data_IF_963547708830
#
_entry.id   IF_963547708830
#
_cell.length_a   1.000
_cell.length_b   1.000
_cell.length_c   1.000
_cell.angle_alpha   90.00
_cell.angle_beta   90.00
_cell.angle_gamma   90.00
#
_symmetry.space_group_name_H-M   'P 1'
#
loop_
_entity.id
_entity.type
_entity.pdbx_description
1 polymer ?
#
# COMPACT_ATOMS: atom_id res chain seq x y z
N UNK A 1 -16.18 18.43 -26.50
CA UNK A 1 -15.07 17.76 -25.04
C UNK A 1 -14.32 17.94 -24.04
N UNK A 2 -14.18 19.00 -23.84
CA UNK A 2 -13.70 19.18 -22.25
C UNK A 2 -15.08 19.22 -21.40
N UNK A 3 -16.17 19.32 -21.27
CA UNK A 3 -17.17 19.37 -20.17
C UNK A 3 -17.10 17.80 -20.52
N UNK A 4 -17.51 16.72 -21.20
CA UNK A 4 -18.13 15.80 -21.46
C UNK A 4 -16.57 14.85 -20.49
N UNK A 5 -15.37 15.21 -21.04
CA UNK A 5 -14.15 14.35 -20.39
C UNK A 5 -14.26 14.46 -18.69
N UNK A 6 -14.18 16.10 -18.37
CA UNK A 6 -14.91 16.16 -16.63
C UNK A 6 -15.72 15.41 -15.98
N UNK A 7 -16.62 15.26 -16.56
CA UNK A 7 -17.72 14.48 -16.10
C UNK A 7 -17.39 12.98 -15.70
N UNK A 8 -17.06 12.25 -17.23
CA UNK A 8 -16.53 10.91 -17.08
C UNK A 8 -15.09 10.86 -15.98
N UNK A 9 -14.37 11.71 -15.97
CA UNK A 9 -12.95 11.17 -15.16
C UNK A 9 -13.60 11.54 -13.59
N UNK A 10 -14.44 12.33 -13.13
CA UNK A 10 -15.44 12.67 -11.97
C UNK A 10 -16.27 11.51 -11.47
N UNK A 11 -17.16 10.94 -12.85
CA UNK A 11 -17.86 9.81 -12.61
C UNK A 11 -16.89 8.59 -12.39
N UNK A 12 -16.02 8.17 -13.03
CA UNK A 12 -14.59 7.32 -12.68
C UNK A 12 -14.05 7.42 -11.51
N UNK A 13 -13.76 8.88 -10.87
CA UNK A 13 -12.96 9.16 -9.77
C UNK A 13 -14.24 8.40 -8.83
N UNK A 14 -15.39 8.83 -8.80
CA UNK A 14 -16.37 8.19 -7.66
C UNK A 14 -16.47 6.56 -7.79
N UNK A 15 -16.57 5.96 -9.11
CA UNK A 15 -16.62 4.59 -8.95
C UNK A 15 -14.95 3.82 -8.66
N UNK A 16 -13.65 4.48 -8.43
CA UNK A 16 -12.81 4.04 -8.04
C UNK A 16 -12.48 3.69 -6.72
N UNK A 17 -13.40 4.35 -5.91
CA UNK A 17 -14.32 3.78 -4.62
C UNK A 17 -14.74 2.35 -4.35
N UNK A 18 -15.44 1.57 -5.66
CA UNK A 18 -16.45 0.82 -5.74
C UNK A 18 -16.05 -0.65 -4.85
N UNK A 19 -14.58 -1.43 -5.14
CA UNK A 19 -14.42 -1.95 -3.80
C UNK A 19 -14.10 -2.51 -3.19
N UNK A 20 -14.33 -0.91 -2.33
CA UNK A 20 -14.30 -0.72 -0.82
C UNK A 20 -15.22 -0.91 -0.09
N UNK A 21 -16.04 -0.29 -1.13
CA UNK A 21 -17.46 0.33 -0.68
C UNK A 21 -18.65 -1.26 -0.60
N UNK A 22 -18.07 -1.86 -1.62
CA UNK A 22 -18.76 -3.80 -1.54
C UNK A 22 -18.48 -4.81 -0.48
N UNK A 23 -17.41 -4.07 -0.18
CA UNK A 23 -15.99 -5.60 0.64
C UNK A 23 -16.09 -4.88 1.99
N UNK A 24 -16.91 -5.49 3.21
CA UNK A 24 -17.07 -5.66 4.48
C UNK A 24 -15.60 -5.70 5.10
N UNK A 25 -14.66 -6.41 4.50
CA UNK A 25 -13.44 -6.34 4.67
C UNK A 25 -12.55 -5.93 3.89
N UNK A 26 -11.79 -4.90 3.63
CA UNK A 26 -11.09 -4.36 2.47
C UNK A 26 -10.39 -5.65 2.22
N UNK A 27 -9.90 -5.96 0.95
CA UNK A 27 -8.99 -7.26 0.42
C UNK A 27 -7.40 -6.39 -0.36
N UNK A 28 -6.81 -6.00 1.16
CA UNK A 28 -5.46 -5.42 0.92
C UNK A 28 -4.69 -6.05 1.74
N UNK A 29 -3.33 -6.37 1.72
CA UNK A 29 -2.57 -7.48 2.28
C UNK A 29 -2.20 -7.02 3.76
N UNK A 30 -1.80 -5.58 3.95
CA UNK A 30 -1.31 -4.82 5.45
C UNK A 30 -2.59 -4.69 5.65
N UNK A 31 -3.84 -4.15 5.45
CA UNK A 31 -5.06 -3.44 5.83
C UNK A 31 -5.11 -4.40 7.24
N UNK A 32 -5.15 -5.46 7.57
CA UNK A 32 -5.70 -6.04 8.97
C UNK A 32 -4.40 -5.46 10.20
N UNK A 33 -3.22 -5.59 9.45
CA UNK A 33 -1.84 -5.21 10.56
C UNK A 33 -2.20 -3.41 10.82
N UNK A 34 -2.34 -3.03 9.81
CA UNK A 34 -3.00 -1.47 10.24
C UNK A 34 -3.80 -1.23 11.25
N UNK A 35 -5.19 -2.08 11.09
CA UNK A 35 -6.30 -1.55 11.81
C UNK A 35 -5.83 -2.18 13.16
N UNK A 36 -4.98 -3.08 13.33
CA UNK A 36 -4.37 -3.87 14.79
C UNK A 36 -3.45 -2.76 15.24
N UNK A 37 -2.87 -2.19 14.53
CA UNK A 37 -1.53 -0.80 15.51
C UNK A 37 -2.42 0.62 15.10
N UNK A 38 -3.68 0.53 14.70
CA UNK A 38 -4.34 1.51 15.14
C UNK A 38 -5.18 1.31 16.61
N UNK A 39 -6.02 0.30 16.36
CA UNK A 39 -6.13 -0.37 17.37
C UNK A 39 -5.34 0.00 18.88
N UNK A 40 -4.17 -0.91 19.28
CA UNK A 40 -3.16 -0.57 20.19
C UNK A 40 -3.15 1.24 20.17
N UNK A 41 -2.78 1.78 19.23
CA UNK A 41 -2.48 3.28 19.52
C UNK A 41 -4.23 3.68 20.41
N UNK A 42 -5.00 3.64 19.51
CA UNK A 42 -6.22 4.63 20.15
C UNK A 42 -6.86 3.85 21.84
N UNK A 43 -6.29 2.19 22.30
CA UNK A 43 -6.69 1.48 23.50
C UNK A 43 -5.73 1.91 24.21
N UNK A 44 -4.71 2.31 23.91
CA UNK A 44 -3.24 2.94 24.72
C UNK A 44 -3.80 3.89 26.47
N UNK A 45 -3.96 3.30 27.43
CA UNK A 45 -4.08 3.30 28.91
C UNK A 45 -5.53 2.86 29.63
N UNK A 46 -6.51 2.40 28.09
CA UNK A 46 -7.27 1.51 28.41
C UNK A 46 -7.47 0.18 28.47
N UNK A 47 -6.92 -0.59 27.88
CA UNK A 47 -6.86 -2.17 27.52
C UNK A 47 -5.74 -3.15 28.49
N UNK A 48 -6.24 -3.52 29.55
CA UNK A 48 -5.42 -4.09 29.96
C UNK A 48 -4.27 -5.18 29.82
N UNK A 49 -5.07 -6.18 28.58
CA UNK A 49 -4.10 -6.88 27.66
C UNK A 49 -3.03 -6.07 26.75
N UNK A 50 -3.30 -5.53 26.03
CA UNK A 50 -2.28 -4.79 25.16
C UNK A 50 -1.64 -4.13 25.84
N UNK A 51 -2.01 -3.32 26.69
CA UNK A 51 -0.75 -3.08 27.79
C UNK A 51 -0.06 -3.90 27.98
N UNK A 52 -0.12 -5.18 28.23
CA UNK A 52 0.80 -6.37 28.59
C UNK A 52 1.47 -6.70 27.68
N UNK A 53 0.71 -6.93 26.52
CA UNK A 53 1.40 -7.26 25.17
C UNK A 53 2.48 -6.45 24.60
N UNK A 54 1.71 -5.20 24.35
CA UNK A 54 2.16 -4.18 23.44
C UNK A 54 2.74 -2.70 24.01
N UNK A 55 3.65 -2.03 22.96
CA UNK A 55 4.46 -0.76 24.03
C UNK A 55 4.07 0.07 22.50
N UNK A 56 3.56 0.95 22.70
CA UNK A 56 3.27 1.95 21.54
C UNK A 56 3.73 3.34 21.37
N UNK A 57 4.80 3.94 20.85
CA UNK A 57 5.28 5.00 20.90
C UNK A 57 5.14 5.93 19.47
N UNK A 58 4.75 7.24 19.69
CA UNK A 58 5.03 7.90 18.90
C UNK A 58 6.64 8.31 17.92
N UNK A 59 6.94 8.26 16.68
CA UNK A 59 8.37 8.30 16.24
C UNK A 59 7.89 9.77 15.65
N UNK A 60 8.46 10.61 15.33
CA UNK A 60 8.86 11.64 13.93
C UNK A 60 9.30 10.73 12.25
N UNK A 61 8.24 10.41 11.66
CA UNK A 61 8.40 9.48 10.49
C UNK A 61 7.76 9.73 9.57
N UNK A 62 8.15 9.70 8.23
CA UNK A 62 7.76 10.08 6.88
C UNK A 62 6.82 9.00 6.91
N UNK A 63 5.69 8.47 7.62
CA UNK A 63 4.62 7.15 7.61
C UNK A 63 3.73 7.40 8.65
N UNK A 64 2.76 8.37 8.28
CA UNK A 64 2.28 8.36 8.95
C UNK A 64 0.44 9.33 8.40
N UNK A 65 -0.12 9.23 7.66
CA UNK A 65 -1.03 9.90 7.13
C UNK A 65 -2.19 8.90 7.54
N UNK A 66 -2.46 8.00 7.74
CA UNK A 66 -3.69 7.01 7.75
C UNK A 66 -3.55 7.07 9.63
N UNK A 67 -2.31 7.00 10.33
CA UNK A 67 -1.81 6.77 11.39
C UNK A 67 -2.54 8.09 12.61
N UNK A 68 -2.77 9.61 11.62
CA UNK A 68 -3.10 10.63 11.84
C UNK A 68 -4.68 10.70 11.43
N UNK A 69 -5.46 10.19 10.09
CA UNK A 69 -6.28 10.45 9.90
C UNK A 69 -7.57 9.68 11.26
N UNK A 70 -7.00 8.06 11.55
CA UNK A 70 -7.83 7.81 11.98
C UNK A 70 -8.24 7.70 13.10
N UNK A 71 -7.40 8.60 14.33
CA UNK A 71 -7.61 9.47 15.44
C UNK A 71 -8.74 9.90 15.30
N UNK A 72 -9.10 11.07 15.06
CA UNK A 72 -10.50 12.15 14.49
C UNK A 72 -11.67 10.99 13.91
N UNK A 73 -11.27 10.06 12.97
CA UNK A 73 -12.74 9.17 12.73
C UNK A 73 -12.62 7.80 13.27
N UNK A 74 -11.96 7.48 13.95
CA UNK A 74 -12.42 6.30 14.96
C UNK A 74 -13.19 6.80 16.00
N UNK A 75 -13.24 7.85 16.55
CA UNK A 75 -14.01 8.72 17.67
C UNK A 75 -15.97 8.02 17.38
N UNK A 76 -15.87 9.00 15.87
CA UNK A 76 -16.87 9.19 15.08
C UNK A 76 -17.44 8.25 14.11
N UNK A 77 -16.83 6.93 13.67
CA UNK A 77 -17.47 5.91 13.01
C UNK A 77 -16.78 4.15 13.44
N UNK A 78 -16.26 4.64 14.62
CA UNK A 78 -15.68 3.22 14.94
C UNK A 78 -14.33 2.85 13.75
N UNK A 79 -13.36 1.80 13.94
CA UNK A 79 -12.26 1.61 13.76
C UNK A 79 -12.28 1.26 12.96
N UNK A 80 -13.16 0.01 12.44
CA UNK A 80 -13.11 -0.84 11.19
C UNK A 80 -13.72 0.56 9.84
N UNK A 81 -14.75 1.25 10.68
CA UNK A 81 -15.38 2.12 9.62
C UNK A 81 -14.57 3.32 8.79
N UNK A 82 -13.93 3.52 9.58
CA UNK A 82 -12.62 4.67 9.65
C UNK A 82 -11.49 3.99 8.71
N UNK A 83 -11.15 2.95 9.15
CA UNK A 83 -9.91 2.44 8.16
C UNK A 83 -10.74 2.05 6.93
N UNK A 84 -11.79 1.92 6.87
CA UNK A 84 -12.51 1.65 5.45
C UNK A 84 -12.90 2.85 4.55
N UNK A 85 -13.22 3.96 5.75
CA UNK A 85 -13.38 5.55 4.63
C UNK A 85 -11.59 5.82 4.50
N UNK A 86 -10.76 5.55 5.01
CA UNK A 86 -9.26 6.08 5.39
C UNK A 86 -8.80 4.74 3.29
N UNK A 87 -9.34 3.57 3.81
CA UNK A 87 -8.68 3.38 2.44
C UNK A 87 -9.64 3.30 1.34
N UNK A 88 -11.04 3.76 1.29
CA UNK A 88 -11.60 4.30 0.06
C UNK A 88 -10.80 5.98 -0.38
N UNK A 89 -10.70 6.35 0.87
CA UNK A 89 -9.95 7.54 0.16
C UNK A 89 -8.71 7.86 -0.63
N UNK A 90 -7.82 6.49 -0.93
CA UNK A 90 -7.05 6.60 -1.15
C UNK A 90 -7.35 6.61 -2.78
N UNK A 91 -7.73 6.01 -3.49
CA UNK A 91 -8.51 5.86 -5.18
C UNK A 91 -9.08 6.67 -5.42
N UNK A 92 -9.86 7.71 -4.67
CA UNK A 92 -10.82 8.73 -5.29
C UNK A 92 -9.86 9.93 -5.07
N UNK A 93 -8.95 10.25 -4.10
CA UNK A 93 -8.15 11.03 -4.17
C UNK A 93 -6.88 11.29 -5.11
N UNK A 94 -6.86 9.81 -5.21
CA UNK A 94 -5.25 9.37 -6.46
C UNK A 94 -6.28 10.07 -8.19
N UNK A 95 -7.40 9.65 -8.13
CA UNK A 95 -8.11 9.64 -9.47
C UNK A 95 -8.36 11.09 -9.46
N UNK A 96 -9.12 12.34 -8.25
CA UNK A 96 -9.00 13.26 -8.21
C UNK A 96 -7.55 14.25 -8.38
N UNK A 97 -6.75 13.95 -8.10
CA UNK A 97 -5.62 14.44 -8.08
C UNK A 97 -4.92 14.18 -10.09
N UNK A 98 -5.07 12.85 -10.79
CA UNK A 98 -4.85 12.55 -11.79
C UNK A 98 -5.50 13.51 -12.52
N UNK A 99 -6.54 13.83 -12.77
CA UNK A 99 -7.34 15.12 -13.23
C UNK A 99 -7.24 16.41 -13.18
N UNK A 100 -6.93 16.52 -11.80
CA UNK A 100 -6.33 17.88 -11.25
C UNK A 100 -5.15 18.36 -12.22
N UNK A 101 -3.93 17.31 -12.00
CA UNK A 101 -2.74 17.49 -12.41
C UNK A 101 -3.19 18.05 -14.04
N UNK A 102 -3.79 17.13 -14.79
CA UNK A 102 -4.57 17.23 -16.66
C UNK A 102 -4.79 18.73 -16.27
N UNK A 103 -5.86 18.88 -15.87
CA UNK A 103 -6.32 20.14 -16.11
C UNK A 103 -5.76 21.52 -15.86
N UNK A 104 -4.83 21.32 -14.48
CA UNK A 104 -3.93 22.31 -14.29
C UNK A 104 -3.02 22.52 -15.52
N UNK A 105 -2.13 21.39 -15.82
CA UNK A 105 -1.44 21.82 -17.46
C UNK A 105 -2.04 22.15 -18.44
N UNK A 106 -3.53 21.69 -18.85
CA UNK A 106 -3.82 21.51 -20.02
C UNK A 106 -5.28 22.51 -20.20
N UNK A 107 -5.84 22.61 -19.30
CA UNK A 107 -7.16 23.17 -18.94
C UNK A 107 -8.24 22.36 -19.97
N UNK A 108 -8.12 20.72 -19.77
CA UNK A 108 -9.04 19.73 -20.41
C UNK A 108 -9.02 18.78 -19.34
N UNK A 109 -9.85 17.69 -19.81
CA UNK A 109 -9.20 16.51 -19.34
C UNK A 109 -9.63 15.53 -20.65
N UNK A 110 -8.57 14.79 -20.77
CA UNK A 110 -8.41 13.75 -22.15
C UNK A 110 -7.89 12.94 -21.79
N UNK A 111 -7.36 11.84 -22.83
CA UNK A 111 -6.63 10.76 -23.01
C UNK A 111 -5.72 10.59 -21.75
N UNK A 112 -4.89 11.22 -21.77
CA UNK A 112 -3.85 11.23 -20.49
C UNK A 112 -4.55 11.26 -18.89
N UNK A 113 -5.65 11.70 -18.54
CA UNK A 113 -5.98 11.51 -17.16
C UNK A 113 -6.89 10.11 -17.82
N UNK A 114 -7.48 9.23 -18.67
CA UNK A 114 -8.09 8.60 -18.70
C UNK A 114 -7.16 7.32 -18.92
N UNK A 115 -6.27 7.11 -19.35
CA UNK A 115 -4.91 6.24 -19.34
C UNK A 115 -4.59 6.08 -17.92
N UNK A 116 -4.26 7.55 -16.92
CA UNK A 116 -3.41 7.27 -15.86
C UNK A 116 -4.51 6.72 -14.56
N UNK A 117 -5.67 6.54 -14.94
CA UNK A 117 -6.69 6.34 -14.18
C UNK A 117 -6.55 4.96 -14.25
N UNK A 118 -5.81 3.87 -14.97
CA UNK A 118 -6.06 2.92 -14.55
C UNK A 118 -5.18 2.29 -13.86
N UNK A 119 -4.00 3.41 -13.47
CA UNK A 119 -3.18 2.83 -12.24
C UNK A 119 -3.39 3.01 -10.91
N UNK A 120 -5.09 3.73 -10.34
CA UNK A 120 -5.17 4.34 -9.41
C UNK A 120 -5.38 2.82 -8.43
N UNK A 121 -5.56 1.57 -9.06
CA UNK A 121 -5.73 0.33 -8.71
C UNK A 121 -4.65 -0.47 -8.98
N UNK A 122 -3.18 0.24 -8.28
CA UNK A 122 -2.22 -0.22 -8.89
C UNK A 122 -1.69 -1.33 -7.30
N UNK A 123 -0.35 -2.24 -7.66
CA UNK A 123 -0.14 -3.23 -6.96
C UNK A 123 0.06 -2.27 -5.12
N UNK A 124 0.40 -1.28 -5.09
CA UNK A 124 0.78 -0.29 -3.92
C UNK A 124 -0.48 -0.72 -3.29
N UNK A 125 -1.59 -0.29 -3.61
CA UNK A 125 -2.65 -0.20 -3.00
C UNK A 125 -3.30 -1.37 -2.53
N UNK A 126 -3.60 -2.19 -3.83
CA UNK A 126 -3.60 -4.27 -3.49
C UNK A 126 -2.47 -4.16 -2.23
N UNK A 127 -1.13 -4.21 -2.06
CA UNK A 127 -0.53 -4.64 -0.72
C UNK A 127 -0.98 -3.59 0.18
N UNK A 128 -1.92 -2.45 0.03
CA UNK A 128 -2.12 -1.97 1.00
C UNK A 128 -1.35 -0.85 1.78
N UNK A 129 -0.60 -0.17 1.33
CA UNK A 129 0.30 1.05 1.17
C UNK A 129 -0.19 2.33 1.55
N UNK A 130 -1.18 2.22 2.63
CA UNK A 130 -2.66 3.07 2.42
C UNK A 130 -1.53 4.34 2.91
N UNK A 131 -0.39 4.62 3.78
CA UNK A 131 0.40 5.66 3.87
C UNK A 131 0.86 7.25 2.96
N UNK A 132 1.08 5.74 1.76
CA UNK A 132 2.03 5.86 0.51
C UNK A 132 1.13 6.45 -0.34
N UNK A 133 -0.26 5.83 -0.64
CA UNK A 133 -1.46 6.12 -1.63
C UNK A 133 -1.86 7.35 -1.19
N UNK A 134 -2.16 7.62 0.05
CA UNK A 134 -2.64 8.96 0.61
C UNK A 134 -1.80 10.67 0.38
N UNK A 135 -0.37 10.18 0.63
CA UNK A 135 1.10 11.16 0.19
C UNK A 135 1.18 11.13 -1.48
N UNK A 136 0.77 9.96 -1.92
CA UNK A 136 1.13 9.99 -3.73
C UNK A 136 -0.30 11.05 -3.87
N UNK A 137 -1.48 10.68 -4.13
CA UNK A 137 -2.65 11.66 -3.87
C UNK A 137 -2.46 12.95 -3.97
N UNK A 138 -2.01 13.64 -2.51
CA UNK A 138 -2.04 14.68 -1.72
C UNK A 138 -0.43 15.29 -2.88
N UNK A 139 0.34 14.46 -3.43
CA UNK A 139 1.59 15.20 -4.19
C UNK A 139 1.27 15.56 -5.49
N UNK A 140 -0.10 14.79 -6.17
CA UNK A 140 -0.99 15.42 -7.32
C UNK A 140 -1.42 16.45 -7.65
N UNK A 141 -2.23 16.38 -6.22
CA UNK A 141 -2.95 18.01 -6.18
C UNK A 141 -1.66 19.07 -5.71
N UNK A 142 -0.60 19.20 -4.66
CA UNK A 142 0.47 19.93 -4.55
C UNK A 142 1.20 20.33 -6.06
N UNK A 143 1.67 19.23 -6.84
CA UNK A 143 1.79 19.76 -7.80
C UNK A 143 1.07 20.45 -9.17
N UNK A 144 -0.64 20.04 -8.79
CA UNK A 144 -1.54 20.96 -10.09
C UNK A 144 -1.20 22.23 -8.79
N UNK A 145 -1.02 22.29 -7.86
CA UNK A 145 -1.17 23.53 -7.53
C UNK A 145 0.41 24.41 -7.97
N UNK A 146 1.57 23.79 -7.63
CA UNK A 146 2.50 24.12 -8.00
C UNK A 146 2.68 25.05 -9.48
N UNK A 147 2.13 23.99 -10.43
CA UNK A 147 1.83 24.41 -12.08
C UNK A 147 0.73 26.05 -11.70
N UNK A 148 -0.23 25.96 -10.98
CA UNK A 148 -1.13 26.79 -11.01
C UNK A 148 -0.68 28.35 -10.53
N UNK A 149 -0.05 27.97 -9.05
CA UNK A 149 0.94 28.95 -9.03
C UNK A 149 2.24 29.73 -9.41
N UNK A 150 2.33 29.39 -10.76
CA UNK A 150 3.34 29.62 -11.23
C UNK A 150 3.21 31.21 -11.46
N UNK A 151 4.45 32.10 -11.14
CA UNK A 151 4.92 33.38 -11.20
C UNK A 151 4.06 33.93 -10.75
N UNK A 152 3.78 33.29 -9.35
CA UNK A 152 3.34 33.86 -7.92
C UNK A 152 4.33 33.95 -6.80
N UNK A 153 5.22 35.17 -6.36
CA UNK A 153 6.38 35.03 -5.47
C UNK A 153 6.23 34.39 -3.97
N UNK A 154 5.03 34.35 -3.89
CA UNK A 154 4.81 33.65 -2.68
C UNK A 154 5.09 32.31 -2.43
N UNK A 155 4.70 31.36 -3.81
CA UNK A 155 4.70 29.95 -4.43
C UNK A 155 5.42 29.04 -3.60
N UNK A 156 6.76 29.79 -3.33
CA UNK A 156 8.09 28.87 -2.21
C UNK A 156 8.02 29.14 -0.76
N UNK A 157 6.93 30.03 -0.75
CA UNK A 157 6.35 30.04 0.97
C UNK A 157 5.65 28.84 1.03
N UNK A 158 4.34 28.76 0.34
CA UNK A 158 3.23 28.24 0.46
C UNK A 158 3.79 26.41 0.80
N UNK A 159 4.54 25.89 -0.07
CA UNK A 159 5.40 24.98 -0.46
C UNK A 159 6.24 24.26 0.58
N UNK A 160 6.70 25.60 1.28
CA UNK A 160 7.11 25.07 2.80
C UNK A 160 6.83 23.93 3.42
N UNK A 161 5.39 24.59 4.12
CA UNK A 161 4.48 23.72 4.81
C UNK A 161 4.09 22.40 4.10
N UNK A 162 3.61 22.48 2.86
CA UNK A 162 2.91 21.43 1.85
C UNK A 162 4.38 20.25 1.67
N UNK A 163 5.40 20.85 1.73
CA UNK A 163 6.83 19.52 1.70
C UNK A 163 6.66 19.10 3.30
N UNK A 164 6.43 19.18 3.96
CA UNK A 164 6.62 19.07 5.44
C UNK A 164 5.29 18.01 5.46
N UNK A 165 4.18 18.62 5.22
CA UNK A 165 2.66 17.94 5.93
C UNK A 165 3.38 16.23 4.84
N UNK A 166 3.51 16.45 3.45
CA UNK A 166 3.85 15.77 2.75
C UNK A 166 4.83 14.46 2.83
N UNK A 167 5.88 15.16 2.88
CA UNK A 167 6.89 13.97 3.93
C UNK A 167 6.02 13.06 5.01
N UNK A 168 5.76 13.99 5.67
CA UNK A 168 4.99 13.45 7.45
C UNK A 168 3.94 12.23 6.95
N UNK A 169 3.07 12.88 5.95
CA UNK A 169 2.07 11.29 5.44
C UNK A 169 3.03 10.04 4.16
N UNK A 170 3.97 10.30 3.85
CA UNK A 170 5.11 9.12 3.40
C UNK A 170 6.40 9.98 3.03
N UNK A 171 7.18 9.57 2.94
CA UNK A 171 8.54 10.00 2.36
C UNK A 171 8.56 9.31 1.02
N UNK A 172 7.95 8.71 0.38
CA UNK A 172 7.93 8.44 -1.00
C UNK A 172 6.89 9.27 -2.06
N UNK A 173 6.01 9.72 -1.58
CA UNK A 173 5.01 10.52 -2.32
C UNK A 173 5.45 12.21 -1.83
N UNK A 174 6.79 12.22 -1.22
CA UNK A 174 7.17 13.64 -0.86
C UNK A 174 8.19 13.43 -1.81
N UNK A 175 9.19 12.55 -2.00
CA UNK A 175 10.08 12.02 -3.28
C UNK A 175 9.33 12.74 -4.77
N UNK A 176 7.88 11.57 -4.63
CA UNK A 176 7.07 11.97 -5.58
C UNK A 176 7.10 13.41 -6.34
N UNK A 177 7.12 14.21 -5.09
CA UNK A 177 6.69 15.36 -5.44
C UNK A 177 8.05 16.59 -6.05
N UNK A 178 8.79 16.07 -5.48
CA UNK A 178 10.05 16.52 -6.06
C UNK A 178 10.84 16.30 -7.40
N UNK A 179 10.12 15.27 -7.67
CA UNK A 179 10.90 14.28 -8.96
C UNK A 179 9.69 15.53 -9.78
N UNK A 180 8.52 15.75 -9.50
CA UNK A 180 7.51 16.13 -9.71
C UNK A 180 7.62 17.81 -10.49
N UNK A 181 8.12 18.61 -9.47
CA UNK A 181 8.73 19.83 -9.30
C UNK A 181 10.05 20.14 -10.60
N UNK A 182 10.21 19.03 -10.42
CA UNK A 182 12.02 18.83 -11.01
C UNK A 182 11.89 18.94 -12.11
N UNK A 183 10.70 18.12 -12.37
CA UNK A 183 10.87 17.10 -14.21
C UNK A 183 9.70 18.83 -15.30
N UNK A 184 9.38 19.67 -14.05
CA UNK A 184 8.61 20.62 -15.14
C UNK A 184 9.10 21.88 -15.34
N UNK A 185 10.12 21.95 -13.75
CA UNK A 185 10.63 22.79 -14.00
C UNK A 185 12.14 23.16 -15.08
N UNK A 186 12.58 21.87 -15.38
CA UNK A 186 13.47 21.46 -15.69
C UNK A 186 13.15 21.35 -17.21
N UNK A 187 12.19 20.97 -17.61
CA UNK A 187 11.83 20.92 -19.06
C UNK A 187 11.38 22.63 -19.36
N UNK A 188 11.31 23.75 -18.26
CA UNK A 188 10.89 24.98 -18.48
C UNK A 188 12.19 26.20 -18.64
N UNK A 189 13.48 25.20 -17.98
CA UNK A 189 14.17 26.54 -17.54
C UNK A 189 15.52 26.08 -17.68
N UNK A 190 15.79 24.68 -17.51
CA UNK A 190 16.97 23.62 -17.54
C UNK A 190 18.18 24.56 -16.71
N UNK A 191 19.02 23.58 -16.20
CA UNK A 191 20.21 23.99 -15.98
C UNK A 191 19.74 23.81 -14.37
N UNK A 192 21.06 25.32 -13.56
CA UNK A 192 20.68 25.26 -13.06
C UNK A 192 19.64 25.70 -11.48
N UNK A 193 19.11 26.79 -12.34
CA UNK A 193 17.57 27.08 -11.77
C UNK A 193 16.56 26.13 -11.61
N UNK A 194 16.76 25.02 -12.57
CA UNK A 194 15.42 24.02 -12.37
C UNK A 194 15.79 23.12 -11.41
N UNK A 195 16.95 22.76 -10.59
CA UNK A 195 17.35 22.29 -9.67
C UNK A 195 17.19 22.94 -8.29
N UNK A 196 17.30 23.86 -8.56
CA UNK A 196 17.08 24.93 -7.17
C UNK A 196 15.34 25.06 -7.35
N UNK A 197 14.75 25.15 -7.75
CA UNK A 197 13.34 25.28 -7.97
C UNK A 197 12.66 24.80 -6.80
N UNK A 198 12.77 23.24 -6.54
CA UNK A 198 12.05 22.19 -5.85
C UNK A 198 12.72 23.19 -4.42
N UNK A 199 13.92 23.98 -3.67
CA UNK A 199 14.44 24.17 -2.47
C UNK A 199 13.14 24.14 -1.22
N UNK A 200 11.76 24.74 -1.51
CA UNK A 200 11.22 24.73 -0.84
C UNK A 200 10.53 23.17 -0.05
N UNK A 201 10.72 22.16 -0.69
CA UNK A 201 10.53 20.81 -0.30
C UNK A 201 11.83 20.16 0.26
N UNK A 202 13.12 20.96 0.28
CA UNK A 202 13.92 20.51 1.01
C UNK A 202 14.24 20.39 2.26
N UNK A 203 13.32 21.00 2.70
CA UNK A 203 12.95 21.41 4.40
C UNK A 203 13.44 19.93 5.06
N UNK A 204 12.28 18.60 4.86
CA UNK A 204 12.28 17.65 5.39
C UNK A 204 13.55 17.20 4.96
N UNK A 205 14.49 17.32 4.29
CA UNK A 205 16.33 16.72 4.56
C UNK A 205 16.71 16.76 5.39
N UNK A 206 16.57 18.11 6.17
CA UNK A 206 17.06 18.33 7.86
C UNK A 206 16.83 17.13 8.71
N UNK A 207 15.50 16.27 8.55
CA UNK A 207 14.89 15.45 9.39
C UNK A 207 15.91 14.53 9.56
N UNK A 208 16.11 14.57 8.05
CA UNK A 208 16.57 12.84 7.55
C UNK A 208 18.14 12.45 7.60
N UNK A 209 18.75 13.90 8.44
CA UNK A 209 20.09 14.08 8.45
C UNK A 209 20.13 13.87 10.03
N UNK A 210 19.06 14.69 10.88
CA UNK A 210 19.51 14.52 12.19
C UNK A 210 18.56 14.00 12.84
N UNK A 211 17.93 12.87 12.57
CA UNK A 211 17.40 11.63 12.84
C UNK A 211 17.92 10.09 12.81
N UNK A 212 17.63 9.94 13.83
CA UNK A 212 18.09 8.34 14.54
C UNK A 212 17.50 7.85 13.49
N UNK A 213 17.99 7.06 12.55
CA UNK A 213 18.03 6.19 11.67
C UNK A 213 17.63 4.45 11.99
N UNK A 214 17.80 3.67 12.82
CA UNK A 214 18.26 2.72 13.00
C UNK A 214 17.71 1.25 12.41
N UNK A 215 16.88 2.03 11.01
CA UNK A 215 16.76 0.65 10.13
C UNK A 215 17.59 0.33 9.55
N UNK A 216 17.29 -0.66 9.09
CA UNK A 216 18.39 -1.75 8.38
C UNK A 216 18.57 -0.43 7.18
N UNK A 217 20.27 -0.86 6.78
CA UNK A 217 20.84 -0.25 5.40
C UNK A 217 19.96 -0.66 4.20
N UNK A 218 19.78 0.47 3.64
CA UNK A 218 19.62 -0.09 2.27
C UNK A 218 19.97 -1.25 1.70
N UNK A 219 19.25 -1.85 1.09
CA UNK A 219 19.43 -3.08 0.30
C UNK A 219 18.89 -3.67 -0.68
N UNK A 220 19.27 -4.15 -1.69
CA UNK A 220 18.77 -4.62 -2.68
C UNK A 220 17.87 -5.97 -2.75
N UNK A 221 18.61 -6.89 -1.60
CA UNK A 221 17.87 -8.10 -1.15
C UNK A 221 18.72 -9.05 -2.13
N UNK A 222 18.25 -10.11 -2.22
CA UNK A 222 19.01 -11.41 -2.88
C UNK A 222 18.25 -11.07 -4.27
N UNK A 223 18.89 -11.95 -5.57
CA UNK A 223 18.91 -11.73 -7.11
C UNK A 223 17.96 -10.46 -7.86
N UNK A 224 18.53 -9.27 -7.23
CA UNK A 224 18.48 -7.89 -7.59
C UNK A 224 17.54 -7.83 -8.75
N UNK A 225 18.38 -8.62 -9.55
CA UNK A 225 17.53 -8.61 -11.66
C UNK A 225 16.57 -9.36 -11.28
N UNK A 226 16.23 -10.02 -11.69
CA UNK A 226 15.26 -11.63 -11.49
C UNK A 226 14.25 -10.96 -10.57
N UNK A 227 14.50 -10.02 -9.28
CA UNK A 227 13.59 -9.11 -8.06
C UNK A 227 13.06 -7.93 -9.43
N UNK A 228 13.79 -7.22 -9.51
CA UNK A 228 13.50 -5.88 -10.44
C UNK A 228 12.99 -6.18 -11.84
N UNK A 229 13.33 -7.10 -12.71
CA UNK A 229 12.07 -8.09 -13.92
C UNK A 229 11.24 -8.76 -12.99
N UNK A 230 10.39 -9.18 -11.87
CA UNK A 230 9.62 -9.39 -11.53
C UNK A 230 8.75 -8.35 -11.31
N UNK A 231 9.13 -7.20 -10.75
CA UNK A 231 8.41 -6.73 -10.11
C UNK A 231 7.94 -5.40 -11.55
N UNK A 232 8.85 -5.65 -12.59
CA UNK A 232 8.23 -4.58 -13.42
C UNK A 232 6.99 -5.63 -14.53
N UNK A 233 7.04 -6.70 -14.23
CA UNK A 233 6.30 -7.67 -15.08
C UNK A 233 4.85 -7.63 -14.23
N UNK A 234 5.09 -7.47 -13.23
CA UNK A 234 4.01 -7.35 -12.11
C UNK A 234 3.36 -5.66 -11.81
N UNK A 235 4.09 -5.12 -12.69
CA UNK A 235 3.43 -3.70 -12.98
C UNK A 235 1.66 -3.35 -12.65
N UNK A 236 1.00 -3.95 -13.25
CA UNK A 236 -0.43 -4.31 -12.99
C UNK A 236 -0.87 -5.72 -12.64
N UNK A 237 -0.38 -6.04 -11.39
CA UNK A 237 -0.54 -7.46 -11.19
C UNK A 237 -2.11 -6.82 -10.10
N UNK A 238 -2.96 -7.39 -10.23
CA UNK A 238 -4.01 -7.70 -9.29
C UNK A 238 -4.75 -9.02 -8.80
N UNK A 239 -5.52 -9.46 -9.82
CA UNK A 239 -5.94 -10.82 -9.59
C UNK A 239 -6.22 -12.13 -10.56
N UNK A 240 -6.23 -11.60 -12.17
CA UNK A 240 -6.72 -12.45 -13.43
C UNK A 240 -5.53 -11.90 -14.14
N UNK A 241 -4.05 -12.99 -14.56
CA UNK A 241 -3.37 -13.04 -14.75
C UNK A 241 -2.71 -12.62 -16.34
N UNK A 242 -4.35 -12.92 -17.56
CA UNK A 242 -3.94 -12.36 -18.60
C UNK A 242 -4.56 -10.91 -19.22
N UNK A 243 -5.18 -10.53 -18.07
CA UNK A 243 -6.11 -8.78 -18.13
C UNK A 243 -4.85 -8.19 -17.81
N UNK A 244 -3.82 -8.58 -16.39
CA UNK A 244 -3.12 -7.89 -15.72
C UNK A 244 -1.85 -7.81 -16.72
N UNK A 245 -1.41 -8.54 -17.35
CA UNK A 245 -0.65 -8.88 -18.68
C UNK A 245 -1.24 -8.15 -19.96
N UNK A 246 -1.97 -8.73 -20.50
CA UNK A 246 -2.32 -7.34 -21.56
C UNK A 246 -2.85 -5.70 -21.47
N UNK A 247 -2.88 -5.34 -20.29
CA UNK A 247 -3.16 -4.15 -19.86
C UNK A 247 -1.98 -3.78 -19.54
N UNK A 248 -0.62 -4.34 -18.79
CA UNK A 248 0.82 -3.78 -19.03
C UNK A 248 1.48 -3.22 -20.56
N UNK A 249 1.22 -4.66 -21.36
CA UNK A 249 1.32 -4.55 -22.61
C UNK A 249 0.90 -3.61 -23.66
N UNK A 250 -0.35 -3.15 -23.30
CA UNK A 250 -1.10 -1.93 -24.24
C UNK A 250 -0.43 -0.78 -23.27
N UNK A 251 -0.36 -0.84 -22.35
CA UNK A 251 0.02 0.56 -21.58
C UNK A 251 1.91 0.80 -22.63
N UNK A 252 2.43 -0.44 -22.10
CA UNK A 252 4.07 -0.17 -22.86
C UNK A 252 3.86 0.40 -24.41
N UNK A 253 2.96 -0.74 -25.06
CA UNK A 253 2.61 -0.23 -26.54
C UNK A 253 2.49 0.74 -26.96
N UNK A 254 1.17 1.61 -26.02
CA UNK A 254 0.76 3.73 -26.09
C UNK A 254 1.98 4.39 -25.46
N UNK A 255 3.05 3.62 -24.40
CA UNK A 255 3.84 4.67 -24.05
C UNK A 255 5.05 4.55 -25.10
N UNK A 256 5.31 3.52 -25.56
CA UNK A 256 6.55 3.38 -26.98
C UNK A 256 5.74 4.26 -28.03
N UNK A 257 5.01 4.09 -28.11
CA UNK A 257 4.43 4.29 -29.78
C UNK A 257 3.95 5.85 -29.62
N UNK A 258 3.93 6.78 -28.36
CA UNK A 258 3.86 8.33 -27.93
C UNK A 258 5.04 8.35 -28.25
N UNK A 259 6.17 7.79 -27.78
CA UNK A 259 7.58 8.51 -27.27
C UNK A 259 8.21 8.38 -29.21
N UNK A 260 8.04 7.50 -29.53
CA UNK A 260 8.56 7.31 -30.98
C UNK A 260 7.44 8.52 -32.03
N UNK A 261 6.20 8.70 -31.79
CA UNK A 261 5.50 9.78 -32.31
C UNK A 261 5.83 10.56 -31.94
N UNK A 262 6.49 11.74 -30.87
CA UNK A 262 7.10 12.79 -29.85
C UNK A 262 6.03 12.78 -29.58
N UNK A 263 4.64 12.55 -29.32
CA UNK A 263 3.69 13.17 -28.26
C UNK A 263 3.70 12.52 -26.63
N UNK A 264 5.09 13.43 -26.22
CA UNK A 264 5.47 13.50 -24.59
C UNK A 264 5.43 15.06 -24.67
N UNK A 265 4.41 15.49 -23.67
CA UNK A 265 4.94 16.92 -22.96
C UNK A 265 6.00 16.53 -21.95
N UNK A 266 6.84 16.88 -22.09
CA UNK A 266 8.15 16.94 -20.87
C UNK A 266 7.68 17.43 -19.84
N UNK A 267 7.01 18.46 -19.73
CA UNK A 267 6.99 19.02 -18.09
C UNK A 267 6.58 17.90 -17.14
N UNK A 268 5.81 16.44 -17.81
CA UNK A 268 5.98 15.15 -17.14
C UNK A 268 6.61 14.73 -17.51
N UNK A 269 7.18 14.45 -18.84
CA UNK A 269 8.13 13.57 -19.11
C UNK A 269 9.13 13.59 -18.40
N UNK A 270 9.59 14.14 -18.41
CA UNK A 270 10.98 14.18 -17.33
C UNK A 270 10.71 13.38 -15.81
N UNK A 271 9.66 14.20 -15.37
CA UNK A 271 9.58 13.26 -14.29
C UNK A 271 9.43 11.58 -14.31
N UNK A 272 8.55 10.99 -15.38
CA UNK A 272 8.17 10.10 -15.59
C UNK A 272 9.73 9.29 -15.61
N UNK A 273 10.37 9.62 -16.87
CA UNK A 273 11.94 8.70 -16.77
C UNK A 273 12.63 8.88 -15.78
N UNK A 274 12.72 9.96 -14.82
CA UNK A 274 13.63 9.36 -13.52
C UNK A 274 12.37 8.79 -12.75
N UNK A 275 11.25 8.52 -12.38
CA UNK A 275 10.50 7.46 -12.05
C UNK A 275 10.75 6.04 -12.31
N UNK A 276 10.61 6.39 -13.74
CA UNK A 276 10.89 5.10 -13.63
C UNK A 276 12.18 4.32 -14.14
N UNK A 277 13.10 5.06 -14.74
CA UNK A 277 14.81 4.92 -14.08
C UNK A 277 15.12 4.64 -13.03
N UNK A 278 14.75 5.61 -12.17
CA UNK A 278 14.95 5.16 -10.31
C UNK A 278 13.97 4.45 -9.69
N UNK A 279 13.10 3.52 -10.18
CA UNK A 279 12.91 2.16 -9.63
C UNK A 279 14.18 1.22 -9.33
N UNK A 280 14.76 1.00 -11.31
CA UNK A 280 15.67 0.34 -11.56
C UNK A 280 17.41 0.75 -10.37
N UNK A 281 17.78 1.67 -10.04
CA UNK A 281 18.53 2.19 -9.38
C UNK A 281 18.32 2.02 -7.84
N UNK A 282 16.92 2.48 -7.80
CA UNK A 282 16.36 2.27 -6.43
C UNK A 282 16.51 0.96 -5.28
N UNK A 283 16.72 0.63 -4.09
CA UNK A 283 17.27 -0.24 -3.52
C UNK A 283 15.70 -0.80 -3.24
N UNK A 284 15.59 -1.94 -2.76
CA UNK A 284 14.24 -2.60 -2.06
C UNK A 284 13.80 -1.81 -1.30
N UNK A 285 15.00 -2.74 -0.28
CA UNK A 285 14.31 -1.70 0.84
C UNK A 285 15.11 -0.63 1.66
N UNK A 286 14.57 0.35 2.02
CA UNK A 286 14.86 1.62 2.66
C UNK A 286 13.94 1.98 4.59
N UNK A 287 15.18 2.08 4.87
CA UNK A 287 14.72 2.89 6.25
C UNK A 287 13.56 1.93 7.00
N UNK A 288 13.64 0.37 6.70
CA UNK A 288 12.98 -0.24 7.12
C UNK A 288 11.60 -0.89 6.31
N UNK A 289 11.24 -0.23 5.21
CA UNK A 289 10.37 -0.48 4.44
C UNK A 289 10.99 -1.11 2.88
N UNK A 290 9.68 -2.25 3.13
CA UNK A 290 10.19 -3.04 1.95
C UNK A 290 9.12 -2.49 0.26
N UNK A 291 9.81 -3.21 -0.84
CA UNK A 291 9.31 -2.55 -1.91
C UNK A 291 8.84 -1.06 -2.26
N UNK A 292 10.46 -0.37 -2.22
CA UNK A 292 10.60 1.31 -2.22
C UNK A 292 11.01 1.76 -3.62
N UNK A 293 11.27 0.37 -4.78
CA UNK A 293 12.04 0.79 -5.70
C UNK A 293 10.48 0.48 -6.88
N UNK A 294 9.57 -0.46 -6.43
CA UNK A 294 8.04 -1.05 -7.00
C UNK A 294 7.53 -0.04 -6.74
N UNK A 295 7.46 1.36 -6.07
CA UNK A 295 6.39 2.56 -5.90
C UNK A 295 6.58 3.82 -6.66
N UNK A 296 8.05 3.48 -6.76
CA UNK A 296 8.51 3.95 -8.35
C UNK A 296 7.55 3.80 -9.53
N UNK A 297 8.00 2.28 -9.91
CA UNK A 297 6.95 2.11 -11.02
C UNK A 297 5.70 2.24 -11.49
N UNK A 298 4.72 1.70 -9.70
CA UNK A 298 3.64 2.31 -10.13
C UNK A 298 3.43 3.82 -10.39
N UNK A 299 4.05 5.13 -9.70
CA UNK A 299 4.02 6.21 -9.79
C UNK A 299 5.06 6.74 -11.31
N UNK A 300 5.36 6.17 -11.41
CA UNK A 300 6.30 6.36 -12.87
C UNK A 300 5.10 5.92 -14.02
N UNK A 301 4.61 4.51 -13.99
CA UNK A 301 3.36 4.49 -15.37
C UNK A 301 2.15 5.69 -14.91
N UNK A 302 2.10 5.78 -14.24
CA UNK A 302 0.66 7.37 -14.09
C UNK A 302 1.29 8.33 -14.05
N UNK A 303 2.69 8.76 -13.76
CA UNK A 303 3.02 9.69 -14.44
C UNK A 303 2.91 9.70 -15.70
N UNK A 304 3.83 8.72 -16.44
CA UNK A 304 4.11 8.65 -18.03
C UNK A 304 2.74 8.43 -18.77
N UNK A 305 2.10 7.97 -18.27
CA UNK A 305 0.34 8.15 -18.75
C UNK A 305 0.07 9.06 -18.85
N UNK A 306 -0.21 10.01 -17.85
CA UNK A 306 -0.28 11.51 -17.45
C UNK A 306 0.34 12.74 -18.72
N UNK A 307 1.77 12.54 -18.81
CA UNK A 307 2.47 12.83 -19.76
C UNK A 307 2.40 12.89 -21.71
N UNK A 308 1.48 11.65 -21.91
CA UNK A 308 0.91 12.16 -23.16
C UNK A 308 0.34 13.51 -23.56
N UNK A 309 0.77 13.52 -25.11
CA UNK A 309 0.11 14.86 -25.54
C UNK A 309 -0.60 14.66 -26.67
N UNK A 310 -1.14 15.78 -27.21
CA UNK A 310 -1.94 15.56 -28.59
C UNK A 310 -3.16 15.01 -28.83
N UNK A 311 -3.59 15.23 -30.02
CA UNK A 311 -4.92 14.50 -30.14
C UNK A 311 -4.66 12.79 -30.36
N UNK A 312 -5.30 12.17 -29.72
CA UNK A 312 -5.68 11.08 -29.77
C UNK A 312 -7.00 10.49 -30.59
N UNK A 313 -6.61 9.35 -31.43
CA UNK A 313 -7.92 8.91 -31.77
C UNK A 313 -9.12 8.55 -30.71
N UNK A 314 -10.31 9.14 -31.12
CA UNK A 314 -11.62 9.13 -30.36
C UNK A 314 -11.82 7.48 -29.76
N UNK A 315 -11.17 6.60 -30.65
CA UNK A 315 -11.64 4.96 -30.28
C UNK A 315 -10.31 4.70 -29.12
N UNK A 316 -9.09 5.01 -29.10
CA UNK A 316 -8.03 5.45 -27.40
C UNK A 316 -8.75 6.11 -26.61
N UNK A 317 -9.48 7.31 -26.52
CA UNK A 317 -9.85 7.76 -25.61
C UNK A 317 -11.05 6.89 -24.91
N UNK A 318 -11.54 5.64 -25.69
CA UNK A 318 -13.22 5.78 -24.86
C UNK A 318 -12.13 3.63 -24.18
N UNK A 319 -11.08 3.55 -25.44
CA UNK A 319 -10.67 2.20 -25.12
C UNK A 319 -10.47 2.29 -23.17
N UNK A 320 -9.55 3.27 -23.10
CA UNK A 320 -8.90 3.52 -21.51
C UNK A 320 -9.89 3.49 -20.64
N UNK A 321 -11.22 3.84 -20.02
CA UNK A 321 -12.23 3.65 -19.41
C UNK A 321 -12.86 2.56 -19.73
N UNK A 322 -13.15 1.57 -20.61
CA UNK A 322 -13.47 0.62 -20.79
C UNK A 322 -12.38 -0.59 -19.96
N UNK A 323 -11.12 -0.09 -20.53
CA UNK A 323 -10.10 -1.16 -19.90
C UNK A 323 -10.24 -0.75 -18.05
N UNK A 324 -10.19 0.60 -17.73
CA UNK A 324 -10.59 0.63 -16.66
C UNK A 324 -11.52 0.26 -15.95
N UNK A 325 -12.47 0.54 -15.95
CA UNK A 325 -14.20 -0.17 -15.91
C UNK A 325 -13.75 -1.94 -15.36
N UNK A 326 -13.39 -2.36 -16.71
CA UNK A 326 -13.22 -3.96 -17.05
C UNK A 326 -12.08 -4.63 -15.77
N UNK A 327 -11.01 -4.05 -15.54
CA UNK A 327 -10.40 -4.46 -14.18
C UNK A 327 -10.58 -3.60 -13.06
N UNK A 328 -11.82 -2.47 -12.98
CA UNK A 328 -12.35 -2.11 -11.47
C UNK A 328 -13.56 -3.16 -11.30
N UNK A 329 -14.48 -4.13 -12.36
CA UNK A 329 -15.36 -4.91 -12.04
C UNK A 329 -14.73 -5.95 -11.70
N UNK A 330 -13.43 -6.68 -12.54
CA UNK A 330 -12.59 -8.03 -11.15
C UNK A 330 -12.28 -7.65 -10.49
N UNK A 331 -11.56 -6.70 -10.11
CA UNK A 331 -10.85 -6.17 -8.85
C UNK A 331 -12.27 -6.00 -7.30
N UNK A 332 -13.34 -5.70 -7.54
CA UNK A 332 -15.11 -5.49 -7.11
C UNK A 332 -15.17 -6.69 -6.83
N UNK A 333 -15.34 -7.61 -7.85
CA UNK A 333 -16.18 -8.93 -7.76
C UNK A 333 -15.09 -9.61 -6.50
N UNK A 334 -13.53 -9.93 -6.79
CA UNK A 334 -12.76 -10.71 -6.64
C UNK A 334 -12.75 -9.91 -4.93
N UNK A 335 -12.75 -8.64 -4.63
CA UNK A 335 -12.73 -7.98 -3.22
C UNK A 335 -13.89 -8.77 -2.26
N UNK A 336 -15.14 -8.65 -3.06
CA UNK A 336 -16.87 -9.05 -2.63
C UNK A 336 -16.56 -10.34 -1.89
N UNK A 337 -16.23 -11.64 -2.90
CA UNK A 337 -15.53 -12.86 -2.84
C UNK A 337 -14.48 -13.40 -1.93
N UNK A 338 -13.70 -12.16 -1.51
CA UNK A 338 -12.44 -12.31 -0.53
C UNK A 338 -12.55 -11.68 0.87
N UNK A 339 -14.09 -10.61 1.01
CA UNK A 339 -14.10 -10.63 2.18
C UNK A 339 -15.39 -11.42 2.40
N UNK A 340 -16.07 -12.38 2.08
CA UNK A 340 -17.05 -13.72 2.23
C UNK A 340 -16.07 -14.46 2.49
N UNK A 341 -15.13 -14.44 2.24
CA UNK A 341 -14.38 -15.48 2.74
C UNK A 341 -13.37 -15.52 4.24
N UNK A 342 -13.06 -13.72 4.24
CA UNK A 342 -12.44 -13.12 5.27
C UNK A 342 -13.34 -13.61 6.53
N UNK A 343 -14.66 -13.27 6.15
CA UNK A 343 -15.67 -13.45 7.54
C UNK A 343 -15.94 -15.04 7.48
N UNK A 344 -15.89 -15.81 6.81
CA UNK A 344 -15.94 -17.11 7.19
C UNK A 344 -14.38 -17.40 7.99
N UNK A 345 -13.32 -17.18 7.55
CA UNK A 345 -12.40 -17.30 8.46
C UNK A 345 -12.39 -16.50 10.00
N UNK A 346 -13.08 -15.57 9.76
CA UNK A 346 -12.70 -14.54 11.16
C UNK A 346 -13.62 -15.38 12.26
N UNK A 347 -14.85 -16.42 11.66
CA UNK A 347 -15.24 -17.20 12.97
C UNK A 347 -14.69 -18.17 14.10
N UNK A 348 -13.42 -18.37 13.35
CA UNK A 348 -12.18 -18.98 14.33
C UNK A 348 -12.37 -18.05 15.62
N UNK A 349 -12.08 -17.15 15.33
CA UNK A 349 -12.37 -16.22 16.71
C UNK A 349 -12.45 -16.30 17.59
N UNK A 350 -14.25 -17.07 17.32
CA UNK A 350 -15.25 -17.40 18.70
C UNK A 350 -14.59 -18.36 19.41
N UNK A 351 -13.42 -18.77 19.37
CA UNK A 351 -13.23 -20.32 20.00
C UNK A 351 -11.41 -19.59 20.61
N UNK A 352 -11.62 -18.02 20.46
CA UNK A 352 -10.05 -17.95 21.12
C UNK A 352 -10.57 -17.13 21.76
N UNK A 353 -10.10 -17.36 23.39
CA UNK A 353 -9.95 -16.53 25.07
C UNK A 353 -9.47 -14.98 24.52
N UNK A 354 -10.17 -14.06 24.94
CA UNK A 354 -9.79 -12.57 25.02
C UNK A 354 -8.59 -12.58 26.05
N UNK A 355 -7.83 -11.92 25.54
CA UNK A 355 -6.44 -11.74 25.98
C UNK A 355 -5.09 -13.25 25.68
N UNK A 356 -5.51 -13.59 24.69
CA UNK A 356 -4.58 -15.64 24.50
C UNK A 356 -4.15 -14.79 23.50
N UNK A 357 -2.64 -15.97 23.95
CA UNK A 357 -1.20 -15.45 23.70
C UNK A 357 -1.31 -16.45 22.59
N UNK A 358 -1.81 -16.24 20.99
CA UNK A 358 -1.67 -17.15 19.40
C UNK A 358 -0.56 -16.87 18.56
N UNK A 359 -0.48 -17.95 18.21
CA UNK A 359 0.41 -18.07 16.99
C UNK A 359 -0.62 -18.22 16.03
N UNK A 360 -0.37 -17.55 14.84
CA UNK A 360 -0.76 -17.41 13.49
C UNK A 360 -0.51 -17.42 12.34
N UNK A 361 -1.03 -18.65 11.94
CA UNK A 361 0.38 -19.36 10.71
C UNK A 361 -0.51 -18.90 9.42
N UNK A 362 -0.43 -18.10 8.18
CA UNK A 362 -1.04 -18.10 7.19
C UNK A 362 -0.23 -18.64 5.79
N UNK A 363 -0.76 -19.81 5.49
CA UNK A 363 -0.60 -20.89 4.55
C UNK A 363 -0.56 -20.13 3.00
N UNK A 364 0.22 -19.67 2.41
CA UNK A 364 -0.25 -19.60 0.77
C UNK A 364 0.58 -20.07 -0.17
N UNK A 365 -0.47 -20.21 -1.37
CA UNK A 365 0.40 -21.33 -2.02
C UNK A 365 1.57 -20.68 -3.52
N UNK A 366 2.60 -20.60 -3.49
CA UNK A 366 3.69 -19.64 -4.13
C UNK A 366 3.10 -19.32 -5.61
N UNK A 367 2.29 -20.47 -6.24
CA UNK A 367 1.78 -20.57 -7.41
C UNK A 367 0.73 -19.40 -7.68
N UNK A 368 0.30 -18.77 -6.69
CA UNK A 368 -1.18 -18.01 -6.59
C UNK A 368 -0.65 -16.35 -7.33
N UNK A 369 -1.09 -15.73 -8.52
CA UNK A 369 -0.83 -14.43 -9.01
C UNK A 369 -1.20 -13.56 -8.23
N UNK A 370 -2.69 -13.72 -7.75
CA UNK A 370 -3.42 -12.95 -6.88
C UNK A 370 -2.28 -12.53 -5.78
N UNK A 371 -2.45 -11.58 -5.06
CA UNK A 371 -1.69 -11.16 -3.67
C UNK A 371 -3.02 -12.16 -2.77
N UNK A 372 -2.35 -11.95 -1.43
CA UNK A 372 -3.52 -12.90 -0.72
C UNK A 372 -3.58 -12.24 0.73
N UNK A 373 -4.87 -11.37 1.00
CA UNK A 373 -5.57 -10.35 1.80
C UNK A 373 -5.39 -11.11 2.88
N UNK A 374 -5.40 -12.32 2.94
CA UNK A 374 -5.36 -13.10 4.64
C UNK A 374 -3.85 -13.54 5.05
N UNK A 375 -3.17 -12.56 4.54
CA UNK A 375 -1.77 -12.64 5.14
C UNK A 375 -1.40 -12.24 6.28
N UNK A 376 -1.94 -10.98 7.12
CA UNK A 376 -2.22 -10.06 8.22
C UNK A 376 -3.84 -10.65 8.45
N UNK A 377 -4.11 -11.50 8.33
CA UNK A 377 -5.67 -11.55 8.99
C UNK A 377 -6.07 -11.73 10.63
N UNK A 378 -4.83 -12.12 11.33
CA UNK A 378 -4.22 -12.63 12.55
C UNK A 378 -4.47 -11.10 13.38
N UNK A 379 -4.35 -9.82 12.71
CA UNK A 379 -4.37 -8.44 12.66
C UNK A 379 -6.03 -8.32 13.50
N UNK A 380 -6.80 -8.71 12.93
CA UNK A 380 -8.37 -8.97 13.52
C UNK A 380 -8.40 -9.46 14.80
N UNK A 381 -8.00 -10.29 15.03
CA UNK A 381 -7.78 -11.08 16.35
C UNK A 381 -7.65 -10.29 17.63
N UNK A 382 -6.39 -9.23 17.23
CA UNK A 382 -6.08 -7.95 18.43
C UNK A 382 -7.21 -7.27 18.52
N UNK A 383 -7.82 -6.98 17.35
CA UNK A 383 -8.89 -6.18 17.58
C UNK A 383 -10.08 -6.73 18.73
N UNK A 384 -10.56 -8.46 18.28
CA UNK A 384 -11.72 -9.15 18.47
C UNK A 384 -11.60 -9.72 19.87
N UNK A 385 -10.13 -10.00 20.12
CA UNK A 385 -10.01 -10.54 21.59
C UNK A 385 -8.57 -10.11 22.32
N UNK A 386 -8.21 -8.76 22.08
CA UNK A 386 -6.88 -8.39 22.76
C UNK A 386 -5.61 -9.27 22.68
N UNK A 387 -5.42 -10.04 21.54
CA UNK A 387 -4.57 -10.96 21.94
C UNK A 387 -3.09 -10.87 21.80
N UNK A 388 -2.38 -11.47 22.20
CA UNK A 388 -1.11 -11.03 21.47
C UNK A 388 -0.94 -12.44 20.25
N UNK A 389 -0.22 -11.99 19.36
CA UNK A 389 -0.37 -12.59 18.27
C UNK A 389 0.69 -11.76 17.04
N UNK A 390 1.73 -13.14 16.14
CA UNK A 390 2.34 -12.36 15.58
C UNK A 390 2.15 -11.74 14.28
N UNK A 391 1.19 -11.14 13.91
CA UNK A 391 0.95 -10.05 12.65
C UNK A 391 0.66 -8.79 12.71
N UNK A 392 1.95 -8.28 13.54
CA UNK A 392 2.12 -6.67 14.20
C UNK A 392 3.09 -6.54 13.15
N UNK A 393 3.51 -5.29 12.45
CA UNK A 393 4.48 -4.56 12.05
C UNK A 393 5.12 -4.04 13.19
N UNK A 394 6.05 -4.83 13.65
CA UNK A 394 6.40 -4.37 15.43
C UNK A 394 7.97 -4.93 15.56
N UNK A 395 8.86 -3.87 13.98
CA UNK A 395 10.50 -4.49 13.85
C UNK A 395 10.83 -3.26 15.10
N UNK A 396 12.13 -3.36 15.83
CA UNK A 396 12.64 -2.24 16.44
C UNK A 396 12.83 -1.10 16.18
N UNK A 397 12.70 -0.25 16.33
CA UNK A 397 13.41 1.10 15.48
C UNK A 397 12.73 1.61 14.82
N UNK A 398 11.71 0.38 13.76
CA UNK A 398 11.27 0.94 12.59
C UNK A 398 9.85 1.22 12.70
N UNK A 399 9.15 0.65 13.43
CA UNK A 399 7.58 1.03 13.96
C UNK A 399 7.20 0.78 15.40
N UNK A 400 5.99 2.48 15.23
CA UNK A 400 5.60 2.59 16.48
C UNK A 400 5.45 1.40 17.34
N UNK A 401 4.67 0.48 17.09
CA UNK A 401 4.76 -0.41 17.96
C UNK A 401 5.80 -1.39 18.17
N UNK A 402 5.57 -2.30 19.71
CA UNK A 402 6.55 -3.30 19.84
C UNK A 402 5.87 -3.86 20.43
N UNK A 403 5.93 -5.30 19.98
CA UNK A 403 5.32 -6.75 21.34
C UNK A 403 6.85 -7.11 22.20
N UNK A 404 6.17 -6.80 23.43
CA UNK A 404 6.58 -7.11 24.57
C UNK A 404 7.66 -8.51 25.17
N UNK A 405 6.13 -9.55 24.40
CA UNK A 405 6.26 -10.87 24.65
C UNK A 405 6.46 -11.87 23.05
N UNK A 406 6.71 -13.10 23.20
CA UNK A 406 6.83 -13.73 21.60
C UNK A 406 8.12 -13.42 20.81
N UNK A 407 9.04 -12.71 21.80
CA UNK A 407 10.21 -12.93 21.22
C UNK A 407 10.62 -12.66 19.56
N UNK A 408 11.84 -12.91 18.96
CA UNK A 408 11.76 -12.31 17.69
C UNK A 408 10.41 -12.45 16.85
N UNK A 409 10.23 -14.05 16.61
CA UNK A 409 8.89 -14.17 15.71
C UNK A 409 7.86 -13.33 15.93
N UNK A 410 7.67 -12.32 17.13
CA UNK A 410 6.35 -11.24 16.99
C UNK A 410 6.60 -10.20 16.44
N UNK A 411 7.95 -9.58 15.63
CA UNK A 411 8.61 -8.40 15.95
C UNK A 411 8.14 -7.97 14.28
N UNK A 412 8.42 -9.28 13.23
CA UNK A 412 7.91 -8.99 11.93
C UNK A 412 7.00 -10.28 11.31
N UNK A 413 5.89 -9.48 10.79
CA UNK A 413 4.57 -10.65 10.54
C UNK A 413 4.80 -11.20 9.09
N UNK A 414 6.06 -10.88 8.45
CA UNK A 414 5.90 -11.63 6.75
C UNK A 414 6.34 -12.69 6.96
N UNK A 415 6.08 -13.67 8.10
CA UNK A 415 6.52 -15.03 8.54
C UNK A 415 5.38 -15.96 7.80
N UNK A 416 4.56 -16.06 6.79
CA UNK A 416 3.31 -16.42 6.11
C UNK A 416 4.79 -17.54 5.43
N UNK A 417 3.99 -18.86 5.36
CA UNK A 417 4.57 -19.72 4.60
C UNK A 417 3.92 -19.60 3.95
N UNK A 418 4.90 -19.87 2.64
CA UNK A 418 4.90 -19.92 1.18
C UNK A 418 4.98 -21.48 0.41
N UNK A 419 4.13 -22.18 0.87
CA UNK A 419 3.62 -23.38 -0.13
C UNK A 419 4.09 -23.80 -1.26
N UNK A 420 5.37 -25.02 -1.79
CA UNK A 420 5.13 -25.26 -2.91
C UNK A 420 4.88 -26.66 -2.84
N UNK A 421 5.45 -27.18 -2.56
CA UNK A 421 4.72 -28.79 -2.44
C UNK A 421 5.32 -29.61 -1.12
N UNK A 422 4.79 -30.78 -0.55
CA UNK A 422 4.98 -31.95 0.69
C UNK A 422 3.93 -31.33 1.82
N UNK A 423 4.68 -31.89 3.24
CA UNK A 423 4.04 -31.80 4.08
C UNK A 423 4.03 -30.26 4.63
N UNK A 424 2.80 -29.97 5.20
CA UNK A 424 2.95 -28.85 5.80
C UNK A 424 3.01 -29.15 7.92
N UNK A 425 4.08 -29.42 7.98
CA UNK A 425 4.62 -29.94 9.52
C UNK A 425 4.79 -28.92 10.58
N UNK A 426 4.41 -28.96 11.45
CA UNK A 426 3.49 -27.94 12.30
C UNK A 426 4.69 -28.61 13.94
N UNK A 427 4.93 -29.96 13.89
CA UNK A 427 5.46 -30.43 15.30
C UNK A 427 6.81 -29.66 15.87
N UNK A 428 7.40 -28.60 15.07
CA UNK A 428 8.28 -27.77 15.76
C UNK A 428 8.61 -26.57 15.14
N UNK A 429 7.32 -26.03 14.77
CA UNK A 429 7.11 -24.62 14.44
C UNK A 429 7.25 -23.72 15.58
N UNK A 430 8.48 -22.82 15.22
CA UNK A 430 8.99 -22.09 16.36
C UNK A 430 8.21 -20.74 16.73
N UNK A 431 7.54 -20.26 16.06
CA UNK A 431 6.17 -19.54 16.43
C UNK A 431 5.13 -19.79 17.55
N UNK A 432 5.06 -21.25 17.78
CA UNK A 432 4.07 -21.96 18.16
C UNK A 432 4.74 -21.70 19.94
N UNK A 433 5.94 -21.89 19.95
CA UNK A 433 6.60 -22.15 21.08
C UNK A 433 6.20 -21.01 22.19
N UNK A 434 5.88 -21.32 23.54
CA UNK A 434 5.29 -20.65 24.27
C UNK A 434 4.03 -19.90 23.89
N UNK A 435 3.34 -20.34 22.98
CA UNK A 435 1.89 -19.60 22.69
C UNK A 435 1.48 -20.64 23.85
N UNK A 436 -0.42 -20.60 23.60
CA UNK A 436 -1.17 -20.83 24.23
C UNK A 436 -1.96 -21.64 23.31
N UNK A 437 -2.07 -20.99 22.04
CA UNK A 437 -3.12 -21.23 20.88
C UNK A 437 -2.35 -21.24 19.78
N UNK A 438 -2.85 -22.28 18.51
CA UNK A 438 -2.64 -21.87 17.30
C UNK A 438 -3.96 -21.83 16.43
N UNK A 439 -4.09 -20.44 15.28
CA UNK A 439 -4.58 -20.17 14.79
C UNK A 439 -4.00 -20.53 13.04
N UNK A 440 -4.12 -21.55 12.53
CA UNK A 440 -4.20 -21.91 11.26
C UNK A 440 -5.26 -21.43 9.62
N UNK A 441 -4.41 -21.15 9.46
CA UNK A 441 -5.15 -20.22 7.83
C UNK A 441 -4.07 -21.04 6.35
N UNK A 442 -5.02 -21.63 5.53
CA UNK A 442 -4.56 -21.94 4.76
C UNK A 442 -5.72 -23.21 3.94
N UNK A 443 -5.47 -22.83 2.60
CA UNK A 443 -6.30 -24.25 1.62
C UNK A 443 -5.87 -25.24 1.84
N UNK A 444 -5.15 -25.86 2.87
CA UNK A 444 -4.72 -27.10 2.94
C UNK A 444 -4.44 -27.47 4.54
N UNK A 445 -4.85 -28.40 4.81
CA UNK A 445 -4.58 -28.42 6.42
C UNK A 445 -3.23 -28.78 6.65
N UNK A 446 -2.54 -28.61 7.62
CA UNK A 446 -1.17 -29.10 8.13
C UNK A 446 -1.08 -30.61 8.48
N UNK A 447 0.06 -31.24 8.06
CA UNK A 447 -0.30 -32.94 8.22
C UNK A 447 0.04 -33.27 9.94
N UNK A 448 1.00 -32.16 10.22
CA UNK A 448 1.01 -32.40 11.28
C UNK A 448 1.21 -31.33 12.18
N UNK A 449 0.48 -30.94 13.57
CA UNK A 449 0.36 -29.83 14.61
C UNK A 449 1.34 -30.27 15.78
N UNK A 450 1.74 -29.25 16.42
CA UNK A 450 2.69 -29.10 17.32
C UNK A 450 1.85 -29.80 18.66
N UNK A 451 3.55 -30.80 18.95
CA UNK A 451 2.91 -32.01 19.70
C UNK A 451 1.99 -31.80 21.16
N UNK A 452 1.15 -32.73 21.65
CA UNK A 452 0.10 -32.42 22.36
C UNK A 452 -0.97 -31.42 21.86
N UNK A 453 -1.10 -30.69 20.82
CA UNK A 453 -2.21 -29.90 20.35
C UNK A 453 -3.42 -30.21 20.41
N UNK A 454 -4.07 -29.67 20.83
CA UNK A 454 -5.81 -30.23 20.94
C UNK A 454 -6.55 -29.08 19.72
N UNK A 455 -7.27 -29.94 18.44
CA UNK A 455 -8.29 -28.95 17.84
C UNK A 455 -9.68 -28.37 18.67
N UNK A 456 -9.87 -27.02 18.98
CA UNK A 456 -10.80 -26.95 19.32
C UNK A 456 -12.27 -26.50 17.98
N UNK A 457 -11.63 -25.64 16.76
CA UNK A 457 -12.53 -25.38 15.86
C UNK A 457 -11.96 -26.18 14.70
N UNK A 458 -12.70 -26.33 13.74
CA UNK A 458 -12.34 -26.78 11.91
C UNK A 458 -13.31 -25.84 11.36
N UNK A 459 -12.87 -25.71 10.39
CA UNK A 459 -13.76 -24.74 9.43
C UNK A 459 -12.79 -25.23 7.48
N UNK A 460 -13.19 -25.39 7.19
CA UNK A 460 -12.81 -25.05 5.28
C UNK A 460 -11.53 -23.63 5.32
N UNK A 461 -10.51 -24.56 5.22
CA UNK A 461 -9.47 -23.21 5.35
C UNK A 461 -8.90 -22.47 6.86
N UNK A 462 -9.47 -23.11 7.69
CA UNK A 462 -8.77 -22.79 9.23
C UNK A 462 -9.18 -23.60 10.01
N UNK A 463 -8.08 -23.66 11.05
CA UNK A 463 -8.34 -24.47 12.29
C UNK A 463 -7.33 -23.57 13.80
N UNK A 464 -8.47 -23.48 14.66
CA UNK A 464 -7.87 -23.48 16.01
C UNK A 464 -7.75 -24.72 16.90
N UNK A 465 -6.21 -24.85 17.00
CA UNK A 465 -5.59 -25.74 18.55
C UNK A 465 -5.68 -24.82 19.22
N UNK A 466 -6.00 -25.44 20.87
CA UNK A 466 -5.16 -25.06 22.28
C UNK A 466 -3.70 -26.35 22.32
N UNK A 467 -2.64 -25.65 22.65
CA UNK A 467 -1.41 -25.77 22.33
C UNK A 467 -0.91 -26.36 24.00
N UNK A 468 -0.20 -27.46 23.83
CA UNK A 468 0.39 -28.27 25.41
C UNK A 468 1.38 -27.07 26.20
N UNK A 469 0.85 -27.03 27.11
CA UNK A 469 1.69 -26.06 27.76
C UNK A 469 3.57 -26.70 28.30
N UNK A 470 4.18 -26.59 27.75
CA UNK A 470 5.97 -27.36 27.71
C UNK A 470 6.08 -27.05 29.22
N UNK A 471 6.65 -28.06 29.66
CA UNK A 471 7.28 -27.75 31.55
C UNK A 471 8.21 -27.15 31.43
N UNK A 472 8.63 -26.47 31.80
CA UNK A 472 9.76 -24.99 31.78
C UNK A 472 9.17 -23.65 31.56
N UNK A 473 8.25 -23.39 31.20
CA UNK A 473 8.12 -22.06 30.03
C UNK A 473 6.90 -21.05 31.72
N UNK A 474 7.67 -20.50 32.43
CA UNK A 474 6.89 -20.49 33.71
C UNK A 474 7.81 -19.06 34.09
#
# INVERSE_FOLDING_TARGET
>A
MSREGVLLGLVLALLSCLPVLVATYPQMVDYPAHLARYYVMLERGGNAFLERYYDFEWKWTGNLAADLLVQPLAPLFGLEAAGRIIAGLVPLLTALGILAVEWSLRRRIGIASMLALCFVWSPSLILGFLNFGLAQAAALFAFAGWVRLEGKAWRPLLFLPIGIAIWVMHVSGWGMLGILVFGYEWHRHKGLAAFLAPWPLFLPFLTLIAGDHPGSLPSYGPNVWVFKWAIWKQAMRDSVVWLDQWSLWFFAAVLIGSLALRKIDGRLGWAAVILLAGSIAMPRHIFGGDLADARMIYSGLLVASLALSGQAPRWLFWIAPALFLGRLGVTTDTWQRGSARTEQLLAALDHLPRGARVANLVVTNSGTWGYNAQEHIGGYAVLRKDVLINAHFAIPGVHMIRAREGGPNFRDPSQRMLWRKGPIDLSNWEPAKGMDWLWYVGQREPDALPRGAVIVYRAPGTLVARLAKVPGDS
#
